data_IF_968353152510
#
_entry.id   IF_968353152510
#
_cell.length_a   1.000
_cell.length_b   1.000
_cell.length_c   1.000
_cell.angle_alpha   90.00
_cell.angle_beta   90.00
_cell.angle_gamma   90.00
#
_symmetry.space_group_name_H-M   'P 1'
#
loop_
_entity.id
_entity.type
_entity.pdbx_description
1 polymer ?
#
# COMPACT_ATOMS: atom_id res chain seq x y z
N UNK A 1 -19.59 -51.40 -13.70
CA UNK A 1 -20.22 -49.83 -13.28
C UNK A 1 -18.99 -49.59 -12.38
N UNK A 2 -18.56 -48.75 -12.72
CA UNK A 2 -17.69 -48.06 -11.67
C UNK A 2 -17.49 -46.81 -11.56
N UNK A 3 -17.70 -46.11 -10.53
CA UNK A 3 -18.55 -44.80 -10.50
C UNK A 3 -16.81 -43.64 -10.97
N UNK A 4 -16.91 -42.68 -11.89
CA UNK A 4 -16.02 -41.69 -11.69
C UNK A 4 -15.86 -40.30 -11.16
N UNK A 5 -16.03 -40.66 -9.22
CA UNK A 5 -16.16 -39.62 -8.44
C UNK A 5 -14.44 -38.96 -7.50
N UNK A 6 -13.58 -39.75 -8.45
CA UNK A 6 -12.47 -39.26 -7.19
C UNK A 6 -11.27 -37.70 -8.64
N UNK A 7 -12.07 -37.65 -9.63
CA UNK A 7 -10.81 -36.75 -10.22
C UNK A 7 -11.41 -34.83 -10.62
N UNK A 8 -12.23 -34.84 -9.71
CA UNK A 8 -12.66 -33.41 -9.63
C UNK A 8 -12.44 -33.05 -8.06
N UNK A 9 -11.85 -33.84 -7.42
CA UNK A 9 -11.79 -32.88 -5.67
C UNK A 9 -10.24 -33.24 -5.42
N UNK A 10 -9.45 -33.92 -6.39
CA UNK A 10 -8.12 -33.53 -6.34
C UNK A 10 -7.33 -31.66 -7.08
N UNK A 11 -8.58 -31.46 -7.86
CA UNK A 11 -8.27 -30.38 -8.78
C UNK A 11 -8.50 -28.87 -7.94
N UNK A 12 -9.40 -29.12 -6.98
CA UNK A 12 -9.84 -27.95 -6.07
C UNK A 12 -9.33 -28.21 -4.87
N UNK A 13 -8.57 -28.97 -4.54
CA UNK A 13 -7.79 -28.65 -3.54
C UNK A 13 -5.95 -28.43 -3.93
N UNK A 14 -5.80 -28.73 -5.19
CA UNK A 14 -4.64 -28.35 -5.23
C UNK A 14 -4.25 -26.61 -5.74
N UNK A 15 -4.95 -26.41 -5.49
CA UNK A 15 -5.27 -24.73 -6.17
C UNK A 15 -4.99 -24.31 -4.35
N UNK A 16 -5.46 -24.52 -3.40
CA UNK A 16 -5.02 -23.79 -2.20
C UNK A 16 -3.83 -24.50 -1.02
N UNK A 17 -2.60 -25.00 -1.81
CA UNK A 17 -1.80 -26.18 -0.61
C UNK A 17 -0.38 -25.19 -1.24
N UNK A 18 -0.21 -24.10 -1.71
CA UNK A 18 1.29 -23.21 -1.54
C UNK A 18 1.41 -22.29 -0.36
N UNK A 19 2.13 -22.24 0.53
CA UNK A 19 2.06 -21.40 1.60
C UNK A 19 2.26 -20.24 0.95
N UNK A 20 1.31 -18.79 1.30
CA UNK A 20 2.19 -17.87 0.43
C UNK A 20 3.10 -17.42 0.68
N UNK A 21 4.32 -16.82 -0.35
CA UNK A 21 5.79 -16.52 -0.22
C UNK A 21 5.51 -15.23 0.74
N UNK A 22 6.49 -15.13 1.18
CA UNK A 22 6.91 -14.03 2.31
C UNK A 22 6.48 -13.11 1.41
N UNK A 23 6.77 -12.55 0.27
CA UNK A 23 6.49 -11.18 -0.28
C UNK A 23 4.76 -10.44 -0.33
N UNK A 24 4.01 -11.89 -0.71
CA UNK A 24 2.87 -11.91 -1.11
C UNK A 24 2.15 -11.55 0.39
N UNK A 25 2.43 -12.19 1.38
CA UNK A 25 2.51 -11.92 3.08
C UNK A 25 2.62 -10.82 3.21
N UNK A 26 3.80 -10.27 3.06
CA UNK A 26 3.94 -8.77 3.16
C UNK A 26 3.55 -7.48 2.93
N UNK A 27 2.86 -7.63 1.19
CA UNK A 27 2.48 -7.10 0.42
C UNK A 27 0.90 -6.72 1.32
N UNK A 28 0.12 -8.21 1.67
CA UNK A 28 -1.27 -8.40 2.39
C UNK A 28 -1.18 -7.30 3.57
N UNK A 29 -0.12 -7.33 4.42
CA UNK A 29 -0.22 -6.86 5.54
C UNK A 29 0.00 -5.33 5.73
N UNK A 30 0.66 -4.85 4.95
CA UNK A 30 1.18 -3.41 4.24
C UNK A 30 -0.01 -2.86 3.68
N UNK A 31 -0.54 -3.47 2.82
CA UNK A 31 -2.00 -3.32 2.02
C UNK A 31 -3.08 -2.69 3.18
N UNK A 32 -3.12 -3.75 3.80
CA UNK A 32 -4.16 -3.80 4.45
C UNK A 32 -3.58 -2.77 5.98
N UNK A 33 -2.42 -2.74 6.12
CA UNK A 33 -2.40 -1.19 7.57
C UNK A 33 -2.89 0.16 6.68
N UNK A 34 -2.08 0.18 5.27
CA UNK A 34 -2.29 1.29 4.69
C UNK A 34 -3.77 1.73 4.38
N UNK A 35 -4.51 0.57 3.89
CA UNK A 35 -6.51 1.30 3.83
C UNK A 35 -6.61 1.04 5.24
N UNK A 36 -6.25 0.69 6.35
CA UNK A 36 -7.05 1.01 7.95
C UNK A 36 -6.30 2.19 8.34
N UNK A 37 -5.62 2.55 7.62
CA UNK A 37 -4.59 3.85 8.37
C UNK A 37 -5.38 4.96 7.38
N UNK A 38 -6.29 4.75 5.73
CA UNK A 38 -6.61 5.53 5.25
C UNK A 38 -7.98 5.78 6.07
N UNK A 39 -8.54 4.43 6.27
CA UNK A 39 -10.02 4.32 7.13
C UNK A 39 -9.75 5.35 8.61
N UNK A 40 -8.52 5.11 8.77
CA UNK A 40 -8.55 5.91 10.59
C UNK A 40 -8.68 7.75 10.58
N UNK A 41 -7.80 7.76 9.23
CA UNK A 41 -7.51 9.26 9.29
C UNK A 41 -9.15 9.58 8.50
N UNK A 42 -10.26 9.07 8.10
CA UNK A 42 -10.94 9.46 7.91
C UNK A 42 -12.24 9.67 9.16
N UNK A 43 -11.61 8.70 10.18
CA UNK A 43 -12.39 8.86 11.24
C UNK A 43 -12.10 9.90 12.14
N UNK A 44 -10.63 10.34 12.34
CA UNK A 44 -9.93 11.30 12.44
C UNK A 44 -11.17 13.07 11.59
N UNK A 45 -10.99 12.82 10.74
CA UNK A 45 -11.56 14.16 10.13
C UNK A 45 -12.65 14.36 10.71
N UNK A 46 -13.73 13.13 10.89
CA UNK A 46 -15.04 13.10 11.20
C UNK A 46 -15.42 13.73 12.21
N UNK A 47 -14.00 13.97 13.03
CA UNK A 47 -14.00 14.21 14.83
C UNK A 47 -13.31 15.66 14.91
N UNK A 48 -12.59 15.75 14.28
CA UNK A 48 -12.24 17.34 14.37
C UNK A 48 -12.47 18.05 13.25
N UNK A 49 -12.96 17.57 12.21
CA UNK A 49 -13.47 18.42 11.11
C UNK A 49 -12.39 18.96 10.36
N UNK A 50 -12.80 20.01 10.28
CA UNK A 50 -12.06 21.09 8.93
C UNK A 50 -12.38 21.27 7.62
N UNK A 51 -11.89 22.03 7.14
CA UNK A 51 -11.63 21.61 5.33
C UNK A 51 -11.32 20.71 4.69
N UNK A 52 -11.97 20.10 3.71
CA UNK A 52 -11.53 18.80 3.15
C UNK A 52 -11.00 19.02 2.21
N UNK A 53 -10.36 20.26 1.91
CA UNK A 53 -9.71 20.98 0.79
C UNK A 53 -8.31 21.75 1.38
N UNK A 54 -7.30 21.96 1.06
CA UNK A 54 -6.55 22.95 1.54
C UNK A 54 -5.33 22.14 1.42
N UNK A 55 -3.91 22.25 1.83
CA UNK A 55 -2.47 21.88 1.73
C UNK A 55 -2.10 21.14 2.91
N UNK A 56 -3.16 21.29 3.92
CA UNK A 56 -2.92 20.34 5.36
C UNK A 56 -4.45 19.72 5.74
N UNK A 57 -5.28 19.49 4.60
CA UNK A 57 -6.41 18.39 4.96
C UNK A 57 -6.15 17.10 4.83
N UNK A 58 -7.19 16.38 5.85
CA UNK A 58 -6.73 15.18 5.96
C UNK A 58 -7.37 13.94 5.24
N UNK A 59 -7.96 14.83 3.69
CA UNK A 59 -7.83 13.98 2.36
C UNK A 59 -6.94 13.31 1.68
N UNK A 60 -5.65 13.93 2.13
CA UNK A 60 -4.41 13.71 1.82
C UNK A 60 -4.26 12.00 2.32
N UNK A 61 -3.76 12.01 3.91
CA UNK A 61 -3.71 10.61 4.42
C UNK A 61 -4.89 9.83 4.27
N UNK A 62 -6.09 9.95 4.05
CA UNK A 62 -7.19 9.07 3.18
C UNK A 62 -7.18 8.93 2.36
N UNK A 63 -7.18 9.39 1.18
CA UNK A 63 -6.63 8.87 0.05
C UNK A 63 -5.73 7.86 -0.22
N UNK A 64 -4.54 8.47 -0.01
CA UNK A 64 -3.39 8.32 -0.42
C UNK A 64 -3.39 6.90 0.30
N UNK A 65 -3.47 6.52 2.01
CA UNK A 65 -3.81 5.38 2.23
C UNK A 65 -4.82 3.79 1.39
N UNK A 66 -5.60 4.50 1.25
CA UNK A 66 -6.69 3.57 0.00
C UNK A 66 -5.82 3.77 -0.87
N UNK A 67 -5.79 4.56 -1.72
CA UNK A 67 -5.21 4.38 -2.78
C UNK A 67 -3.51 3.13 -3.16
N UNK A 68 -2.89 3.62 -2.21
CA UNK A 68 -1.54 2.84 -2.51
C UNK A 68 -2.09 1.35 -1.86
N UNK A 69 -2.86 1.22 -0.43
CA UNK A 69 -3.21 -0.10 -0.05
C UNK A 69 -3.82 -0.76 -0.73
N UNK A 70 -4.98 -0.42 -1.86
CA UNK A 70 -5.72 -0.97 -2.55
C UNK A 70 -4.06 -1.31 -4.10
N UNK A 71 -3.48 -0.84 -4.21
CA UNK A 71 -2.70 -0.85 -5.56
C UNK A 71 -1.47 -1.88 -5.19
N UNK A 72 -1.43 -1.84 -3.86
CA UNK A 72 -0.29 -2.69 -3.92
C UNK A 72 -0.74 -3.95 -3.85
N UNK A 73 -2.35 -4.19 -2.95
CA UNK A 73 -2.59 -5.32 -3.17
C UNK A 73 -3.09 -5.72 -4.81
N UNK A 74 -3.57 -5.35 -5.35
CA UNK A 74 -3.46 -5.52 -6.70
C UNK A 74 -2.59 -5.62 -7.98
N UNK A 75 -1.36 -4.89 -7.50
CA UNK A 75 0.06 -5.27 -7.93
C UNK A 75 0.65 -6.94 -7.52
N UNK A 76 0.26 -7.08 -6.39
CA UNK A 76 0.63 -7.95 -5.74
C UNK A 76 -0.03 -9.33 -6.39
N UNK A 77 -1.39 -9.28 -6.75
CA UNK A 77 -2.35 -10.10 -7.49
C UNK A 77 -2.13 -10.42 -8.57
N UNK A 78 -1.92 -9.27 -9.33
CA UNK A 78 -1.81 -9.47 -10.58
C UNK A 78 -0.33 -10.24 -11.44
N UNK A 79 0.40 -9.19 -10.38
CA UNK A 79 1.93 -10.13 -10.79
C UNK A 79 2.15 -11.47 -10.41
N UNK A 80 1.06 -12.33 -9.72
CA UNK A 80 0.73 -13.67 -9.61
C UNK A 80 0.29 -14.22 -10.63
N UNK A 81 -0.47 -13.77 -11.62
CA UNK A 81 -0.56 -14.39 -12.94
C UNK A 81 0.30 -14.14 -13.64
N UNK A 82 1.54 -13.61 -14.13
CA UNK A 82 2.20 -13.34 -14.73
C UNK A 82 3.73 -14.25 -14.64
N UNK A 83 4.34 -14.61 -16.01
CA UNK A 83 5.62 -15.44 -15.57
C UNK A 83 6.42 -14.04 -15.22
N UNK A 84 7.12 -13.69 -14.39
CA UNK A 84 7.92 -13.03 -13.40
C UNK A 84 8.79 -13.93 -12.68
N UNK A 85 10.52 -14.04 -12.94
CA UNK A 85 10.86 -14.56 -12.15
C UNK A 85 10.90 -14.15 -10.61
N UNK A 86 11.01 -15.27 -9.92
CA UNK A 86 10.20 -14.98 -8.50
C UNK A 86 11.41 -14.46 -7.67
N UNK A 87 12.73 -14.20 -8.05
CA UNK A 87 13.77 -13.22 -7.40
C UNK A 87 12.97 -11.71 -7.82
N UNK A 88 12.63 -11.29 -9.21
CA UNK A 88 12.66 -10.30 -9.57
C UNK A 88 11.34 -9.41 -9.20
N UNK A 89 10.30 -10.77 -8.70
CA UNK A 89 8.78 -10.70 -8.46
C UNK A 89 9.08 -10.23 -7.27
N UNK A 90 9.74 -10.95 -6.25
CA UNK A 90 10.34 -10.49 -4.70
C UNK A 90 10.54 -9.37 -4.43
N UNK A 91 11.31 -8.54 -5.40
CA UNK A 91 12.79 -7.44 -5.41
C UNK A 91 11.59 -6.15 -6.10
N UNK A 92 10.90 -6.30 -6.92
CA UNK A 92 9.66 -5.28 -7.35
C UNK A 92 8.86 -5.36 -6.40
N UNK A 93 7.99 -5.86 -5.28
CA UNK A 93 7.43 -5.40 -4.60
C UNK A 93 7.33 -5.24 -3.81
N UNK A 94 8.67 -5.44 -3.31
CA UNK A 94 9.50 -5.27 -1.51
C UNK A 94 9.77 -4.05 -1.88
N UNK A 95 10.59 -3.36 -2.76
CA UNK A 95 10.51 -1.96 -3.29
C UNK A 95 9.31 -1.30 -3.24
N UNK A 96 8.00 -1.63 -4.27
CA UNK A 96 6.74 -1.24 -4.36
C UNK A 96 6.29 -0.71 -2.73
N UNK A 97 6.20 -1.91 -1.97
CA UNK A 97 5.43 -2.17 -0.58
C UNK A 97 6.28 -0.87 0.29
N UNK A 98 7.76 -0.55 0.29
CA UNK A 98 8.57 -0.02 1.14
C UNK A 98 8.03 1.29 0.91
N UNK A 99 7.78 1.52 -0.86
CA UNK A 99 7.60 3.35 -1.39
C UNK A 99 6.51 3.51 -0.80
N UNK A 100 5.71 2.51 -0.85
CA UNK A 100 4.37 3.18 -0.49
C UNK A 100 3.67 3.40 1.29
N UNK A 101 4.69 3.11 2.12
CA UNK A 101 4.96 3.09 3.59
C UNK A 101 5.57 4.63 3.41
N UNK A 102 6.93 4.50 2.87
CA UNK A 102 7.29 5.89 3.18
C UNK A 102 6.52 7.17 2.85
N UNK A 103 5.50 6.79 1.39
CA UNK A 103 4.94 7.81 0.65
C UNK A 103 3.98 8.41 1.79
N UNK A 104 3.05 7.28 2.27
CA UNK A 104 1.63 7.50 3.37
C UNK A 104 2.08 7.88 4.48
N UNK A 105 3.15 7.24 4.76
CA UNK A 105 3.72 8.07 6.07
C UNK A 105 4.78 9.03 6.52
N UNK A 106 4.75 9.62 5.10
CA UNK A 106 5.54 11.19 5.14
C UNK A 106 4.17 12.04 4.99
N UNK A 107 2.97 12.06 4.28
CA UNK A 107 2.14 12.80 4.39
C UNK A 107 1.44 12.42 5.45
N UNK A 108 1.06 11.02 6.04
CA UNK A 108 0.59 11.24 7.02
C UNK A 108 1.49 11.84 8.60
N UNK A 109 2.49 11.87 8.69
CA UNK A 109 3.67 12.55 9.63
C UNK A 109 2.78 14.28 9.60
N UNK A 110 3.30 14.46 7.76
CA UNK A 110 3.29 15.49 7.62
C UNK A 110 1.46 16.42 8.24
N UNK A 111 0.44 15.60 8.14
CA UNK A 111 -0.72 16.03 8.31
C UNK A 111 -0.93 16.35 9.53
N UNK A 112 -0.41 15.57 10.36
CA UNK A 112 -0.34 15.74 12.13
C UNK A 112 0.69 16.70 12.59
N UNK A 113 1.55 17.30 11.86
CA UNK A 113 2.53 18.65 11.83
C UNK A 113 1.71 19.38 11.50
N UNK A 114 0.23 19.22 10.88
CA UNK A 114 -0.31 20.13 10.28
C UNK A 114 0.91 21.21 9.23
N UNK A 115 1.23 21.01 8.30
CA UNK A 115 2.19 21.31 7.49
C UNK A 115 1.75 20.87 6.23
N UNK A 116 2.53 21.82 5.02
CA UNK A 116 2.54 20.56 3.66
C UNK A 116 3.50 19.25 3.69
N UNK A 117 3.06 18.56 3.12
CA UNK A 117 3.87 17.01 2.25
C UNK A 117 4.90 17.42 1.46
N UNK A 118 4.27 17.77 0.50
CA UNK A 118 5.16 18.10 -0.52
C UNK A 118 5.51 19.00 -1.06
N UNK A 119 6.63 19.65 -1.61
CA UNK A 119 6.94 21.51 -1.83
C UNK A 119 7.02 22.21 -0.95
N UNK A 120 7.06 21.59 0.62
CA UNK A 120 7.88 22.13 1.57
C UNK A 120 9.10 22.26 2.14
N UNK A 121 9.68 23.36 1.85
CA UNK A 121 11.13 23.61 2.59
C UNK A 121 11.32 24.55 3.37
N UNK A 122 10.62 24.93 4.33
CA UNK A 122 10.20 25.98 5.71
C UNK A 122 11.02 25.77 6.22
N UNK A 123 11.75 24.29 6.50
CA UNK A 123 12.87 23.30 7.78
C UNK A 123 13.13 22.57 6.93
N UNK A 124 14.46 22.63 7.56
CA UNK A 124 15.53 21.34 6.87
C UNK A 124 14.89 20.17 7.38
N UNK A 125 14.11 19.91 8.23
CA UNK A 125 13.46 18.80 8.34
C UNK A 125 12.05 18.24 7.10
N UNK A 126 11.47 19.61 6.79
CA UNK A 126 10.43 19.42 6.46
C UNK A 126 10.66 19.44 4.74
N UNK A 127 11.99 19.62 4.20
CA UNK A 127 13.13 19.69 2.69
C UNK A 127 12.94 18.39 2.85
N UNK A 128 13.45 17.13 3.73
CA UNK A 128 14.18 16.13 4.08
C UNK A 128 12.77 15.28 3.71
N UNK A 129 11.74 15.12 4.42
CA UNK A 129 10.84 14.67 4.05
C UNK A 129 10.30 14.85 2.35
N UNK A 130 9.67 16.29 1.63
CA UNK A 130 9.40 16.65 0.64
C UNK A 130 10.31 15.77 -0.02
N UNK A 131 11.57 15.66 -0.13
CA UNK A 131 12.56 15.12 -1.13
C UNK A 131 13.05 13.67 -0.73
N UNK A 132 12.44 13.03 0.16
CA UNK A 132 11.96 11.66 0.07
C UNK A 132 10.61 11.33 -0.75
N UNK A 133 9.66 12.34 -0.37
CA UNK A 133 8.31 12.04 -0.57
C UNK A 133 8.94 12.15 -2.76
N UNK A 134 9.26 13.05 -3.22
CA UNK A 134 10.18 13.21 -4.17
C UNK A 134 10.78 12.40 -5.04
N UNK A 135 11.46 11.44 -4.47
CA UNK A 135 12.45 10.35 -4.77
C UNK A 135 11.42 9.60 -4.97
N UNK A 136 10.65 8.94 -3.87
CA UNK A 136 10.10 7.88 -4.10
C UNK A 136 8.76 8.01 -5.22
N UNK A 137 8.18 9.07 -5.17
CA UNK A 137 7.64 9.16 -6.32
C UNK A 137 8.26 9.02 -8.11
N UNK A 138 9.44 9.19 -7.91
CA UNK A 138 10.08 8.74 -9.13
C UNK A 138 10.76 7.58 -9.00
N UNK A 139 10.57 6.63 -8.05
CA UNK A 139 10.50 5.31 -8.08
C UNK A 139 9.63 4.54 -8.87
N UNK A 140 8.53 4.86 -8.72
CA UNK A 140 6.91 4.21 -9.26
C UNK A 140 7.11 4.93 -10.66
#
# INVERSE_FOLDING_TARGET
>A
MAGTAGTADVTARDIRSGTPRPVDRLCLIVGAVLILSGLGHLLVFAVDGGPWYGPVSWRKPVTFGLSFGVTLLAVAWVTSYLRVGARLRAALLTVFAADCVVEVGGITLQAWRRVPSHLNSETPFDTAVSMTLAVGGGVL
#
